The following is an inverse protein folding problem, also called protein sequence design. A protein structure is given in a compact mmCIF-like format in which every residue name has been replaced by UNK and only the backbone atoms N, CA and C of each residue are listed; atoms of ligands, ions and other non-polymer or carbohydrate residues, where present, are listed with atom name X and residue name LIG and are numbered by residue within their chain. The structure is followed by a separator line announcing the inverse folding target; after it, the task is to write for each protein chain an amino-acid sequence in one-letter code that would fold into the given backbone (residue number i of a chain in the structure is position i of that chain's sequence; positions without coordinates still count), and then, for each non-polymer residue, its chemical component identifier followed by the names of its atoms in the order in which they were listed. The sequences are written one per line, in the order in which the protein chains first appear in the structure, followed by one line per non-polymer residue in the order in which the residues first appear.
data_IF_151225966666
#
_entry.id   IF_151225966666
#
_cell.length_a   1.000
_cell.length_b   1.000
_cell.length_c   1.000
_cell.angle_alpha   90.00
_cell.angle_beta   90.00
_cell.angle_gamma   90.00
#
_symmetry.space_group_name_H-M   'P 1'
#
loop_
_entity.id
_entity.type
_entity.pdbx_description
1 polymer ?
#
# COMPACT_ATOMS: atom_id res chain seq x y z
N UNK A 1 40.46 27.55 30.83
CA UNK A 1 40.44 26.27 31.64
C UNK A 1 38.29 26.05 30.99
N UNK A 2 38.26 27.02 31.07
CA UNK A 2 36.17 27.54 30.72
C UNK A 2 36.06 26.98 29.50
N UNK A 3 36.85 27.03 28.18
CA UNK A 3 36.61 26.81 26.61
C UNK A 3 36.52 25.25 26.40
N UNK A 4 37.17 24.31 27.12
CA UNK A 4 36.96 23.03 26.90
C UNK A 4 35.67 22.17 27.80
N UNK A 5 35.26 22.82 28.50
CA UNK A 5 34.61 22.22 29.27
C UNK A 5 33.14 22.68 28.40
N UNK A 6 33.23 23.90 27.76
CA UNK A 6 31.96 23.80 26.72
C UNK A 6 32.03 23.18 25.61
N UNK A 7 32.80 23.12 24.72
CA UNK A 7 32.94 22.21 23.96
C UNK A 7 33.36 20.22 23.81
N UNK A 8 33.09 20.18 24.91
CA UNK A 8 32.98 18.87 25.33
C UNK A 8 31.38 18.45 25.83
N UNK A 9 30.49 19.54 26.38
CA UNK A 9 29.28 18.93 26.50
C UNK A 9 28.54 19.36 25.08
N UNK A 10 29.09 20.06 24.00
CA UNK A 10 28.43 20.48 22.50
C UNK A 10 28.87 19.34 22.09
N UNK A 11 29.88 18.63 21.91
CA UNK A 11 30.20 17.53 21.65
C UNK A 11 29.16 15.95 21.95
N UNK A 12 29.05 16.08 23.47
CA UNK A 12 28.43 15.13 23.73
C UNK A 12 26.40 15.18 23.47
N UNK A 13 26.52 16.69 23.54
CA UNK A 13 25.11 16.92 23.04
C UNK A 13 24.20 16.18 21.41
N UNK A 14 25.34 16.72 20.87
CA UNK A 14 25.62 16.14 18.97
C UNK A 14 25.38 14.75 19.03
N UNK A 15 26.22 13.95 19.85
CA UNK A 15 26.41 12.24 19.54
C UNK A 15 25.76 12.01 19.95
N UNK A 16 24.80 12.30 21.05
CA UNK A 16 23.24 11.95 21.97
C UNK A 16 22.09 12.04 20.87
N UNK A 17 21.87 13.59 19.93
CA UNK A 17 20.95 13.52 19.16
C UNK A 17 20.94 12.67 17.95
N UNK A 18 22.72 12.02 17.69
CA UNK A 18 22.76 11.37 16.56
C UNK A 18 22.32 9.88 16.26
N UNK A 19 22.36 9.73 17.74
CA UNK A 19 22.17 8.32 18.72
C UNK A 19 20.36 7.76 18.55
N UNK A 20 19.86 8.78 19.29
CA UNK A 20 18.23 9.35 18.51
C UNK A 20 17.67 9.08 17.59
N UNK A 21 18.65 9.28 16.46
CA UNK A 21 17.85 9.64 15.21
C UNK A 21 18.47 8.08 14.31
N UNK A 22 19.45 7.40 14.77
CA UNK A 22 19.38 6.00 14.43
C UNK A 22 18.93 5.22 14.80
N UNK A 23 18.26 5.21 16.28
CA UNK A 23 17.36 4.36 17.00
C UNK A 23 15.93 4.28 16.10
N UNK A 24 15.45 5.77 16.04
CA UNK A 24 14.08 5.47 15.50
C UNK A 24 13.84 5.19 13.93
N UNK A 25 15.14 5.32 12.79
CA UNK A 25 15.41 4.50 11.37
C UNK A 25 14.98 2.91 11.82
N UNK A 26 16.05 2.61 12.82
CA UNK A 26 16.30 1.40 12.94
C UNK A 26 14.86 0.45 13.26
N UNK A 27 14.39 1.25 14.05
CA UNK A 27 12.87 0.54 14.37
C UNK A 27 12.07 0.73 13.15
N UNK A 28 11.80 1.61 12.57
CA UNK A 28 11.17 1.65 11.01
C UNK A 28 11.39 0.29 10.02
N UNK A 29 12.80 0.40 9.81
CA UNK A 29 13.22 -0.67 9.37
C UNK A 29 12.54 -1.86 9.58
N UNK A 30 13.21 -2.59 10.72
CA UNK A 30 12.18 -3.29 11.57
C UNK A 30 10.72 -3.67 11.32
N UNK A 31 10.08 -2.49 11.34
CA UNK A 31 8.22 -2.40 11.06
C UNK A 31 8.56 -3.02 10.22
N UNK A 32 8.50 -2.20 8.85
CA UNK A 32 8.72 -2.23 7.53
C UNK A 32 9.34 -4.36 7.35
N UNK A 33 10.26 -4.53 8.03
CA UNK A 33 9.86 -6.18 7.31
C UNK A 33 9.02 -7.03 8.05
N UNK A 34 8.99 -6.90 9.17
CA UNK A 34 8.25 -7.50 9.81
C UNK A 34 6.70 -7.85 9.29
N UNK A 35 6.50 -6.28 9.01
CA UNK A 35 5.07 -6.39 7.28
C UNK A 35 5.12 -6.95 6.54
N UNK A 36 5.80 -7.05 5.92
CA UNK A 36 6.47 -7.83 4.61
C UNK A 36 6.66 -8.89 5.02
N UNK A 37 7.34 -9.80 6.36
CA UNK A 37 7.30 -11.02 6.60
C UNK A 37 5.88 -11.74 6.89
N UNK A 38 4.51 -10.60 7.52
CA UNK A 38 3.18 -10.72 7.99
C UNK A 38 2.41 -11.01 6.73
N UNK A 39 2.87 -10.04 5.58
CA UNK A 39 2.08 -10.18 4.13
C UNK A 39 2.71 -11.84 3.49
N UNK A 40 3.91 -11.77 3.66
CA UNK A 40 4.34 -13.37 2.46
C UNK A 40 3.57 -14.15 4.01
N UNK A 41 3.21 -14.22 5.04
CA UNK A 41 2.31 -15.76 5.40
C UNK A 41 0.94 -15.66 5.12
N UNK A 42 0.57 -14.71 5.07
CA UNK A 42 -0.57 -14.45 4.94
C UNK A 42 -0.92 -14.98 3.17
N UNK A 43 -0.14 -14.52 2.40
CA UNK A 43 -0.49 -15.12 1.36
C UNK A 43 -0.09 -16.43 1.15
N UNK A 44 1.02 -17.06 1.40
CA UNK A 44 1.50 -18.14 1.84
C UNK A 44 0.26 -19.40 2.08
N UNK A 45 -1.01 -18.79 3.00
CA UNK A 45 -2.10 -19.64 3.72
C UNK A 45 -3.13 -19.35 2.98
N UNK A 46 -3.05 -18.94 1.54
CA UNK A 46 -4.18 -18.94 0.46
C UNK A 46 -3.83 -19.95 -0.31
N UNK A 47 -5.39 -21.08 -0.65
CA UNK A 47 -5.24 -21.86 -1.93
C UNK A 47 -5.92 -21.14 -2.62
N UNK A 48 -5.90 -21.79 -3.89
CA UNK A 48 -6.67 -21.93 -5.22
C UNK A 48 -6.38 -20.12 -5.66
N UNK A 49 -5.87 -19.49 -5.53
CA UNK A 49 -5.40 -17.97 -6.39
C UNK A 49 -3.98 -17.93 -6.95
N UNK A 50 -4.15 -17.04 -8.21
CA UNK A 50 -2.59 -16.90 -8.39
C UNK A 50 -2.30 -15.01 -7.60
N UNK A 51 -1.13 -15.82 -7.68
CA UNK A 51 0.05 -14.43 -6.93
C UNK A 51 0.96 -13.76 -7.78
N UNK A 52 0.67 -12.82 -8.40
CA UNK A 52 1.43 -11.76 -8.94
C UNK A 52 2.18 -10.74 -7.75
N UNK A 53 3.65 -10.98 -7.92
CA UNK A 53 4.63 -9.98 -7.26
C UNK A 53 5.43 -9.25 -7.97
N UNK A 54 5.02 -7.93 -7.80
CA UNK A 54 5.93 -6.73 -8.22
C UNK A 54 6.28 -5.56 -7.65
N UNK A 55 7.40 -5.01 -7.52
CA UNK A 55 8.23 -3.91 -6.87
C UNK A 55 7.63 -3.77 -5.13
N UNK A 56 7.40 -4.87 -4.67
CA UNK A 56 7.10 -5.18 -3.37
C UNK A 56 5.85 -5.18 -2.96
N UNK A 57 5.15 -5.22 -4.01
CA UNK A 57 3.38 -5.42 -3.78
C UNK A 57 3.15 -6.96 -4.33
N UNK A 58 1.88 -7.18 -3.39
CA UNK A 58 1.66 -8.78 -4.33
C UNK A 58 -0.03 -8.58 -4.55
N UNK A 59 -0.37 -9.02 -5.34
CA UNK A 59 -1.65 -9.16 -6.08
C UNK A 59 -1.94 -10.56 -5.76
N UNK A 60 -3.28 -10.93 -5.45
CA UNK A 60 -4.02 -12.11 -5.33
C UNK A 60 -5.43 -11.89 -6.34
N UNK A 61 -5.19 -12.78 -7.49
CA UNK A 61 -6.00 -12.71 -8.11
C UNK A 61 -6.99 -13.74 -7.71
N UNK A 62 -8.73 -13.71 -7.62
CA UNK A 62 -9.54 -14.63 -7.33
C UNK A 62 -10.47 -14.95 -8.57
N UNK A 63 -10.30 -13.64 -9.26
CA UNK A 63 -11.29 -13.61 -10.65
C UNK A 63 -10.71 -13.33 -11.57
N UNK A 64 -9.76 -13.96 -12.95
CA UNK A 64 -8.89 -13.63 -14.04
C UNK A 64 -9.86 -12.45 -14.41
N UNK A 65 -8.73 -11.76 -15.38
CA UNK A 65 -9.65 -10.70 -16.47
C UNK A 65 -9.75 -11.42 -17.93
N UNK A 66 -10.57 -11.29 -17.89
CA UNK A 66 -11.22 -11.57 -20.00
C UNK A 66 -11.04 -11.14 -21.43
N UNK A 67 -9.92 -9.94 -20.93
CA UNK A 67 -9.34 -8.98 -21.82
C UNK A 67 -7.70 -9.59 -22.50
N UNK A 68 -7.40 -9.46 -23.75
CA UNK A 68 -6.38 -9.86 -23.80
C UNK A 68 -5.18 -9.19 -23.56
N UNK A 69 -5.44 -7.76 -23.73
CA UNK A 69 -4.46 -6.76 -22.88
C UNK A 69 -4.16 -6.78 -21.85
N UNK A 70 -3.15 -6.67 -21.49
CA UNK A 70 -2.63 -6.57 -19.86
C UNK A 70 -2.33 -4.57 -19.82
N UNK A 71 -2.88 -4.71 -18.28
CA UNK A 71 -2.19 -3.50 -17.83
C UNK A 71 -0.48 -2.52 -17.89
N UNK A 72 -0.36 -1.90 -18.34
CA UNK A 72 1.23 -1.31 -18.25
C UNK A 72 1.33 0.01 -17.97
N UNK A 73 2.20 0.62 -17.44
CA UNK A 73 2.88 2.00 -17.20
C UNK A 73 2.05 2.72 -17.98
N UNK A 74 1.13 3.87 -17.79
CA UNK A 74 0.99 4.69 -19.05
C UNK A 74 -0.40 4.60 -19.57
N UNK A 75 -0.68 3.05 -19.65
CA UNK A 75 -2.04 3.12 -19.70
C UNK A 75 -3.52 3.52 -18.51
N UNK A 76 -4.41 4.03 -19.50
CA UNK A 76 -5.40 4.36 -18.47
C UNK A 76 -6.19 3.27 -17.91
N UNK A 77 -6.95 3.62 -16.76
CA UNK A 77 -7.65 1.91 -16.20
C UNK A 77 -8.42 2.62 -15.05
N UNK A 78 -10.27 2.05 -15.49
CA UNK A 78 -11.37 2.42 -14.77
C UNK A 78 -11.62 1.33 -13.54
N UNK A 79 -11.53 1.62 -12.47
CA UNK A 79 -11.78 0.36 -11.29
C UNK A 79 -12.53 1.03 -10.28
N UNK A 80 -13.11 0.16 -9.65
CA UNK A 80 -13.82 0.17 -7.88
C UNK A 80 -12.68 -0.38 -6.86
N UNK A 81 -12.55 0.23 -6.00
CA UNK A 81 -11.72 -0.65 -5.13
C UNK A 81 -12.21 -0.30 -3.42
N UNK A 82 -12.05 -1.40 -2.50
CA UNK A 82 -12.29 -1.30 -0.86
C UNK A 82 -10.48 -1.41 -0.44
N UNK A 83 -10.24 -0.10 0.31
CA UNK A 83 -9.01 -0.06 0.73
C UNK A 83 -9.65 -0.23 2.54
N UNK A 84 -7.91 -1.50 2.58
CA UNK A 84 -8.28 -1.92 4.24
C UNK A 84 -7.03 -1.55 5.24
N UNK A 85 -6.56 -1.18 6.84
CA UNK A 85 -5.39 -1.16 6.90
C UNK A 85 -5.57 -2.82 7.10
N UNK A 86 -4.23 -3.48 6.88
CA UNK A 86 -3.49 -4.69 6.74
C UNK A 86 -3.44 -5.19 8.06
N UNK A 87 -3.62 -6.02 8.81
CA UNK A 87 -4.10 -6.93 9.71
C UNK A 87 -3.38 -8.26 10.15
N UNK A 88 -2.76 -8.97 8.89
CA UNK A 88 -2.91 -10.62 8.25
C UNK A 88 -4.37 -11.09 7.85
N UNK A 89 -5.37 -9.81 7.76
CA UNK A 89 -6.11 -10.05 6.71
C UNK A 89 -6.22 -8.79 6.16
N UNK A 90 -8.11 -8.39 5.69
CA UNK A 90 -8.38 -6.95 5.52
C UNK A 90 -9.04 -6.57 7.30
N UNK A 91 -8.60 -5.67 7.41
CA UNK A 91 -9.33 -5.37 8.69
C UNK A 91 -9.80 -4.16 8.45
N UNK A 92 -9.70 -2.83 9.30
CA UNK A 92 -10.74 -1.56 8.91
C UNK A 92 -10.37 -1.33 7.87
N UNK A 93 -11.58 -1.05 7.33
CA UNK A 93 -12.02 -0.21 5.93
C UNK A 93 -11.92 1.18 6.01
N UNK A 94 -11.12 2.12 5.22
CA UNK A 94 -11.04 3.30 5.29
C UNK A 94 -11.11 4.18 4.03
N UNK A 95 -11.29 3.62 3.15
CA UNK A 95 -11.94 4.19 1.80
C UNK A 95 -12.38 3.35 0.93
N UNK A 96 -13.43 3.66 0.12
CA UNK A 96 -13.85 2.43 -1.04
C UNK A 96 -14.58 3.84 -2.08
N UNK A 97 -14.56 3.07 -3.23
CA UNK A 97 -15.80 4.02 -4.05
C UNK A 97 -16.48 2.65 -4.91
N UNK A 98 -16.59 1.76 -4.06
CA UNK A 98 -17.57 0.24 -4.78
C UNK A 98 -19.03 0.72 -4.25
N UNK A 99 -19.83 1.21 -4.41
CA UNK A 99 -21.13 1.17 -3.70
C UNK A 99 -21.92 0.11 -2.96
N UNK A 100 -21.54 -1.18 -3.25
CA UNK A 100 -21.70 -2.27 -2.38
C UNK A 100 -20.93 -2.30 -1.04
N UNK A 101 -19.59 -2.03 -1.14
CA UNK A 101 -18.74 -2.08 0.08
C UNK A 101 -19.45 -1.13 0.76
N UNK A 102 -19.56 0.16 0.56
CA UNK A 102 -19.83 1.20 0.66
C UNK A 102 -21.29 0.69 1.64
N UNK A 103 -22.12 0.48 1.23
CA UNK A 103 -23.39 0.27 1.73
C UNK A 103 -23.29 -0.49 2.64
N UNK A 104 -23.06 -1.55 2.49
CA UNK A 104 -22.44 -2.42 3.77
C UNK A 104 -21.57 -2.20 4.95
N UNK A 105 -20.57 -1.35 4.69
CA UNK A 105 -19.96 -0.50 5.84
C UNK A 105 -20.71 0.90 6.54
N UNK A 106 -21.79 0.93 5.94
CA UNK A 106 -21.85 2.25 6.30
C UNK A 106 -21.37 3.72 5.54
N UNK A 107 -20.41 3.66 4.75
CA UNK A 107 -19.26 4.62 4.36
C UNK A 107 -20.30 5.25 3.44
N UNK A 108 -20.13 6.48 3.10
CA UNK A 108 -20.86 7.08 2.42
C UNK A 108 -20.89 6.65 0.76
N UNK A 109 -22.20 6.61 -0.19
CA UNK A 109 -21.87 5.93 -1.68
C UNK A 109 -21.25 6.86 -2.60
N UNK A 110 -20.55 6.69 -3.03
CA UNK A 110 -19.68 7.25 -4.05
C UNK A 110 -20.10 6.20 -5.15
N UNK A 111 -20.81 6.61 -6.36
CA UNK A 111 -21.35 6.22 -7.74
C UNK A 111 -20.34 6.46 -8.83
N UNK A 112 -19.09 7.14 -8.24
CA UNK A 112 -18.12 7.31 -8.95
C UNK A 112 -16.81 6.28 -9.19
N UNK A 113 -16.88 5.57 -10.55
CA UNK A 113 -16.07 4.58 -11.57
C UNK A 113 -14.55 5.87 -11.01
N UNK A 114 -13.51 5.30 -10.01
CA UNK A 114 -11.81 5.88 -10.46
C UNK A 114 -11.25 5.47 -11.56
N UNK A 115 -11.10 6.74 -12.71
CA UNK A 115 -10.26 6.63 -13.49
C UNK A 115 -8.99 7.57 -13.23
N UNK A 116 -7.98 6.90 -13.81
CA UNK A 116 -6.27 6.78 -13.88
C UNK A 116 -5.36 6.68 -14.72
N UNK A 117 -4.32 7.18 -15.00
CA UNK A 117 -3.70 6.48 -15.68
C UNK A 117 -2.36 5.91 -14.99
N UNK A 118 -1.67 4.89 -15.31
CA UNK A 118 -1.02 4.04 -14.11
C UNK A 118 0.26 4.56 -14.44
N UNK A 119 1.18 4.63 -12.81
CA UNK A 119 2.45 5.54 -13.23
C UNK A 119 2.16 6.82 -13.15
N UNK A 120 1.42 7.15 -13.31
CA UNK A 120 1.29 8.90 -13.06
C UNK A 120 1.31 9.86 -11.63
N UNK A 121 1.75 9.26 -10.64
CA UNK A 121 1.50 9.33 -9.68
C UNK A 121 0.51 9.75 -8.39
N UNK A 122 -0.97 9.37 -9.47
CA UNK A 122 -2.63 9.53 -8.87
C UNK A 122 -3.08 8.94 -7.84
N UNK A 123 -1.99 7.39 -7.81
CA UNK A 123 -2.31 6.38 -6.59
C UNK A 123 -0.98 6.03 -5.66
N UNK A 124 -1.34 5.25 -4.65
CA UNK A 124 -0.37 4.67 -3.84
C UNK A 124 0.61 3.89 -4.99
N UNK A 125 1.95 4.25 -4.55
CA UNK A 125 3.01 3.32 -5.34
C UNK A 125 3.01 1.69 -5.09
N UNK A 126 2.54 1.59 -3.87
CA UNK A 126 1.81 0.36 -4.10
C UNK A 126 0.70 -0.79 -4.66
N UNK A 127 -0.12 0.38 -5.06
CA UNK A 127 -1.27 0.04 -5.62
C UNK A 127 -0.75 -0.12 -7.16
N UNK A 128 -0.23 1.03 -7.47
CA UNK A 128 -0.08 1.02 -8.87
C UNK A 128 0.93 -0.21 -9.26
N UNK A 129 1.46 -0.37 -8.09
CA UNK A 129 3.04 -1.80 -9.16
C UNK A 129 2.58 -2.99 -8.99
N UNK A 130 1.35 -3.45 -7.86
CA UNK A 130 0.46 -4.63 -7.89
C UNK A 130 -0.53 -4.52 -9.26
N UNK A 131 -1.01 -3.71 -9.45
CA UNK A 131 -2.01 -3.43 -10.96
C UNK A 131 -1.50 -3.91 -11.89
N UNK A 132 0.02 -3.78 -12.06
CA UNK A 132 0.90 -3.91 -13.20
C UNK A 132 0.55 -4.71 -13.91
N UNK A 133 -0.12 -5.43 -15.08
CA UNK A 133 -0.10 -6.83 -15.67
C UNK A 133 -1.87 -7.47 -15.38
N UNK A 134 -2.71 -6.43 -14.65
CA UNK A 134 -4.02 -6.77 -14.22
C UNK A 134 -4.67 -6.69 -15.73
N UNK A 135 -5.83 -7.44 -15.81
CA UNK A 135 -6.72 -7.53 -16.84
C UNK A 135 -8.07 -6.75 -16.90
N UNK A 136 -8.77 -5.95 -18.03
CA UNK A 136 -10.49 -5.74 -17.61
C UNK A 136 -11.06 -7.14 -17.67
N UNK A 137 -11.91 -7.11 -16.54
CA UNK A 137 -12.59 -8.16 -15.19
C UNK A 137 -12.09 -8.78 -14.12
N UNK A 138 -10.69 -8.39 -13.98
CA UNK A 138 -10.14 -8.96 -13.01
C UNK A 138 -10.34 -8.23 -11.37
N UNK A 139 -10.88 -9.52 -10.60
CA UNK A 139 -11.07 -9.30 -8.95
C UNK A 139 -9.96 -9.54 -8.70
N UNK A 140 -9.15 -9.01 -7.84
CA UNK A 140 -8.13 -8.81 -6.91
C UNK A 140 -8.01 -8.31 -6.01
N UNK A 141 -7.14 -9.08 -4.96
CA UNK A 141 -6.63 -7.94 -3.73
C UNK A 141 -4.92 -7.40 -4.22
N UNK A 142 -4.80 -6.05 -3.59
CA UNK A 142 -3.63 -5.73 -3.59
C UNK A 142 -2.60 -5.04 -2.74
N UNK A 143 -1.79 -6.48 -1.97
CA UNK A 143 -1.31 -6.36 -0.42
C UNK A 143 0.55 -5.76 -0.61
N UNK A 144 0.72 -4.85 0.33
CA UNK A 144 2.14 -4.00 0.85
C UNK A 144 2.43 -3.58 1.97
N UNK A 145 3.03 -3.02 2.24
CA UNK A 145 4.30 -2.73 3.91
C UNK A 145 4.21 -1.01 3.33
N UNK A 146 3.97 -1.08 4.77
CA UNK A 146 3.57 0.85 4.42
C UNK A 146 4.48 1.68 3.51
N UNK A 147 6.00 0.97 3.70
CA UNK A 147 6.85 1.72 2.34
C UNK A 147 6.24 1.98 1.13
N UNK A 148 5.40 0.83 0.43
CA UNK A 148 4.76 1.47 -0.82
C UNK A 148 3.86 1.79 -0.59
N UNK A 149 2.58 2.40 0.82
CA UNK A 149 1.33 3.25 1.10
C UNK A 149 2.05 4.52 1.92
N UNK A 150 0.98 4.68 2.79
CA UNK A 150 1.14 6.50 3.74
C UNK A 150 2.74 6.30 4.18
N UNK A 151 3.31 5.40 4.50
CA UNK A 151 4.84 5.40 4.96
C UNK A 151 4.26 5.89 6.40
N UNK A 152 5.44 6.80 7.06
CA UNK A 152 5.39 7.09 8.27
C UNK A 152 4.50 9.12 8.35
N UNK A 153 3.36 9.05 7.49
CA UNK A 153 2.16 9.57 7.68
C UNK A 153 0.85 9.34 7.82
N UNK A 154 -0.03 9.93 8.88
CA UNK A 154 -0.98 9.56 9.28
C UNK A 154 -1.81 10.17 8.10
N UNK A 155 -3.09 9.59 7.61
CA UNK A 155 -3.54 9.95 6.41
C UNK A 155 -4.97 9.53 7.27
N UNK A 156 -6.05 10.42 7.62
CA UNK A 156 -7.42 10.26 7.74
C UNK A 156 -7.23 9.14 9.46
N UNK A 157 -8.35 8.29 9.17
CA UNK A 157 -8.13 7.27 10.20
C UNK A 157 -6.89 5.93 10.02
N UNK A 158 -6.25 6.46 9.42
CA UNK A 158 -4.75 5.46 8.87
C UNK A 158 -3.65 5.90 9.65
N UNK A 159 -3.19 4.95 10.78
CA UNK A 159 -1.78 5.45 11.31
C UNK A 159 -0.51 5.24 11.12
N UNK A 160 0.18 6.31 10.90
CA UNK A 160 1.22 5.96 10.17
C UNK A 160 2.29 4.73 10.36
N UNK A 161 2.73 4.46 9.64
CA UNK A 161 3.51 2.48 9.22
C UNK A 161 2.52 1.74 9.20
N UNK A 162 1.08 2.06 8.61
CA UNK A 162 0.15 0.84 8.85
C UNK A 162 0.72 0.18 7.47
N UNK A 163 0.75 -1.09 7.23
CA UNK A 163 0.53 -2.22 6.06
C UNK A 163 -1.01 -1.75 5.10
N UNK A 164 -0.77 -2.39 3.82
CA UNK A 164 -2.49 -1.88 3.10
C UNK A 164 -2.87 -2.71 2.32
N UNK A 165 -4.15 -3.00 2.29
CA UNK A 165 -4.63 -4.33 1.42
C UNK A 165 -5.66 -3.45 0.18
N UNK A 166 -5.81 -3.43 -0.70
CA UNK A 166 -6.69 -2.99 -1.18
C UNK A 166 -7.05 -4.03 -2.14
N UNK A 167 -9.21 -4.18 -2.29
CA UNK A 167 -9.89 -5.08 -3.16
C UNK A 167 -9.89 -4.23 -3.91
N UNK A 168 -10.08 -4.98 -5.38
CA UNK A 168 -9.95 -4.02 -6.60
C UNK A 168 -11.00 -5.14 -7.83
N UNK A 169 -11.62 -3.86 -8.14
CA UNK A 169 -12.42 -4.86 -9.75
C UNK A 169 -12.20 -3.88 -10.84
N UNK A 170 -11.09 -4.43 -11.53
CA UNK A 170 -10.93 -3.95 -12.57
C UNK A 170 -11.92 -3.91 -14.47
N UNK A 171 -12.57 -2.81 -14.39
CA UNK A 171 -13.61 -2.53 -14.94
C UNK A 171 -12.72 -2.09 -16.42
N UNK A 172 -12.39 -1.24 -16.83
CA UNK A 172 -11.79 -1.01 -18.47
C UNK A 172 -9.85 -0.75 -17.85
N UNK A 173 -9.61 -0.57 -19.52
CA UNK A 173 -8.00 -0.89 -19.57
C UNK A 173 -7.94 -0.02 -20.86
N UNK A 174 -7.79 1.15 -21.20
CA UNK A 174 -7.60 1.75 -22.45
C UNK A 174 -6.08 1.82 -22.68
N UNK A 175 -5.34 1.48 -23.53
CA UNK A 175 -4.18 1.58 -23.83
C UNK A 175 -3.43 2.49 -24.25
N UNK A 176 -2.32 2.87 -24.07
CA UNK A 176 -2.46 4.79 -24.83
C UNK A 176 -1.09 4.22 -25.38
#
# INVERSE_FOLDING_TARGET
MLIYGRMRRILLGIFAALAVLSCTKEDRENTIVNQEESIDRYISSLSDVRIARNGGSNRIVYTEGTSEEALAIGDSIKFYYAGYIFTGNKGQLFATNNPEVAQKSGFPVQESIRECILGNGDMLQGLAQGLVGARAGERCDVVFSAKYGFNNTVVYNVPKLSPLIFEVWVEEIVKN
#
